data_IF_955878701840
#
_entry.id   IF_955878701840
#
_cell.length_a   1.000
_cell.length_b   1.000
_cell.length_c   1.000
_cell.angle_alpha   90.00
_cell.angle_beta   90.00
_cell.angle_gamma   90.00
#
_symmetry.space_group_name_H-M   'P 1'
#
loop_
_entity.id
_entity.type
_entity.pdbx_description
1 polymer ?
#
# COMPACT_ATOMS: atom_id res chain seq x y z
N UNK A 1 -7.85 17.50 -15.23
CA UNK A 1 -7.65 17.11 -13.72
C UNK A 1 -8.68 17.78 -12.66
N UNK A 2 -9.83 16.22 -12.15
CA UNK A 2 -10.24 16.97 -11.51
C UNK A 2 -9.75 17.24 -10.07
N UNK A 3 -10.17 18.66 -9.42
CA UNK A 3 -9.80 19.05 -7.74
C UNK A 3 -11.65 18.99 -7.09
N UNK A 4 -11.46 18.59 -6.02
CA UNK A 4 -12.88 18.72 -5.14
C UNK A 4 -13.43 19.40 -5.14
N UNK A 5 -12.63 20.54 -4.67
CA UNK A 5 -12.97 21.97 -3.95
C UNK A 5 -11.73 22.95 -4.48
N UNK A 6 -11.69 23.89 -4.81
CA UNK A 6 -11.49 25.17 -4.68
C UNK A 6 -11.65 26.28 -4.09
N UNK A 7 -11.15 26.78 -2.91
CA UNK A 7 -11.49 28.12 -2.56
C UNK A 7 -11.09 29.35 -3.22
N UNK A 8 -11.53 30.16 -4.37
CA UNK A 8 -11.02 31.08 -4.60
C UNK A 8 -11.19 32.55 -4.36
N UNK A 9 -10.11 33.71 -4.29
CA UNK A 9 -10.62 34.92 -3.69
C UNK A 9 -9.66 35.79 -4.85
N UNK A 10 -10.23 36.58 -6.03
CA UNK A 10 -9.21 37.19 -6.80
C UNK A 10 -8.52 36.29 -7.29
N UNK A 11 -7.39 36.92 -7.60
CA UNK A 11 -5.75 35.67 -8.07
C UNK A 11 -5.53 34.59 -7.07
N UNK A 12 -6.14 34.37 -5.82
CA UNK A 12 -5.57 33.34 -5.14
C UNK A 12 -6.56 31.99 -5.30
N UNK A 13 -5.69 31.10 -5.30
CA UNK A 13 -6.89 29.60 -5.44
C UNK A 13 -6.21 28.89 -4.35
N UNK A 14 -6.70 28.43 -3.37
CA UNK A 14 -6.43 27.16 -2.27
C UNK A 14 -7.61 26.09 -2.88
N UNK A 15 -6.57 24.75 -3.33
CA UNK A 15 -7.32 23.53 -3.45
C UNK A 15 -7.63 23.36 -2.23
N UNK A 16 -8.91 22.21 -2.03
CA UNK A 16 -9.02 21.53 -0.99
C UNK A 16 -9.52 20.26 -1.35
N UNK A 17 -8.73 19.17 -1.18
CA UNK A 17 -8.83 17.81 -1.02
C UNK A 17 -9.46 16.94 0.08
N UNK A 18 -10.47 16.35 -0.30
CA UNK A 18 -11.23 15.56 1.06
C UNK A 18 -10.94 14.26 0.98
N UNK A 19 -10.47 13.75 2.46
CA UNK A 19 -10.05 12.86 2.87
C UNK A 19 -11.04 12.10 3.90
N UNK A 20 -10.85 10.83 3.59
CA UNK A 20 -11.90 9.98 4.85
C UNK A 20 -10.92 9.75 5.61
N UNK A 21 -11.20 9.20 6.93
CA UNK A 21 -10.19 9.27 7.65
C UNK A 21 -9.49 10.21 9.27
N UNK A 22 -8.47 10.05 9.71
CA UNK A 22 -7.79 11.42 10.53
C UNK A 22 -6.72 12.07 10.15
N UNK A 23 -6.45 12.92 10.04
CA UNK A 23 -5.03 13.42 10.00
C UNK A 23 -4.07 12.91 10.52
N UNK A 24 -2.94 12.76 10.21
CA UNK A 24 -1.73 12.40 10.69
C UNK A 24 -1.28 13.11 12.60
N UNK A 25 -1.41 12.38 13.44
CA UNK A 25 -0.50 12.96 14.61
C UNK A 25 0.89 13.19 14.73
N UNK A 26 1.65 14.40 14.51
CA UNK A 26 3.01 14.81 14.85
C UNK A 26 3.05 14.42 16.17
N UNK A 27 4.74 14.07 16.11
CA UNK A 27 5.21 13.69 17.47
C UNK A 27 5.05 14.91 18.79
N UNK A 28 4.62 16.42 18.14
CA UNK A 28 4.34 17.62 18.82
C UNK A 28 2.68 17.91 19.32
N UNK A 29 2.17 16.66 18.58
CA UNK A 29 0.51 16.71 18.97
C UNK A 29 0.29 17.51 18.06
N UNK A 30 0.60 18.30 17.13
CA UNK A 30 0.15 18.81 15.96
C UNK A 30 -0.84 17.86 14.87
N UNK A 31 -1.58 18.45 14.02
CA UNK A 31 -1.82 17.65 12.96
C UNK A 31 -0.62 17.99 11.34
N UNK A 32 -0.40 17.10 11.37
CA UNK A 32 0.11 16.76 9.95
C UNK A 32 -0.58 15.99 8.62
N UNK A 33 0.02 16.00 8.04
CA UNK A 33 -0.31 14.87 6.97
C UNK A 33 0.78 13.84 6.47
N UNK A 34 0.57 12.99 5.53
CA UNK A 34 1.61 11.75 4.99
C UNK A 34 1.79 12.31 3.24
N UNK A 35 2.87 11.48 3.35
CA UNK A 35 3.59 12.29 2.21
C UNK A 35 3.03 12.10 1.04
N UNK A 36 2.79 10.95 0.42
CA UNK A 36 1.34 10.97 -0.24
C UNK A 36 0.14 12.46 -0.29
N UNK A 37 -0.41 12.80 0.66
CA UNK A 37 -1.39 13.44 0.38
C UNK A 37 -0.51 14.68 0.26
N UNK A 38 1.04 15.12 0.73
CA UNK A 38 1.13 16.48 0.55
C UNK A 38 1.34 16.32 -1.17
N UNK A 39 1.80 15.77 -1.64
CA UNK A 39 2.60 15.56 -3.09
C UNK A 39 1.24 15.39 -3.79
N UNK A 40 0.10 15.23 -3.85
CA UNK A 40 -1.15 14.76 -4.12
C UNK A 40 -1.49 16.33 -4.02
N UNK A 41 -1.73 16.92 -3.34
CA UNK A 41 -2.13 18.48 -3.13
C UNK A 41 -1.24 19.36 -3.98
N UNK A 42 -0.13 19.40 -3.87
CA UNK A 42 0.89 20.39 -4.53
C UNK A 42 0.67 20.05 -6.18
N UNK A 43 0.56 18.67 -6.20
CA UNK A 43 0.18 18.69 -7.82
C UNK A 43 -1.02 19.51 -8.07
N UNK A 44 -1.93 19.00 -7.53
CA UNK A 44 -3.49 20.09 -7.33
C UNK A 44 -2.79 21.76 -7.76
N UNK A 45 -1.93 22.13 -6.42
CA UNK A 45 -1.90 23.63 -6.69
C UNK A 45 -0.76 24.20 -7.93
N UNK A 46 0.51 22.99 -8.70
CA UNK A 46 0.85 23.52 -9.60
C UNK A 46 -0.19 23.61 -10.80
N UNK A 47 -1.05 22.91 -10.79
CA UNK A 47 -2.31 23.13 -12.15
C UNK A 47 -2.76 24.58 -12.34
N UNK A 48 -3.38 24.95 -10.75
CA UNK A 48 -3.96 26.14 -10.74
C UNK A 48 -3.18 27.10 -10.95
N UNK A 49 -1.53 26.77 -10.16
CA UNK A 49 -0.32 28.48 -10.64
C UNK A 49 -0.08 28.22 -12.40
N UNK A 50 0.01 26.88 -13.16
CA UNK A 50 0.01 27.09 -14.49
C UNK A 50 -1.36 27.51 -15.13
N UNK A 51 -2.62 27.47 -14.38
CA UNK A 51 -3.78 28.22 -14.98
C UNK A 51 -3.44 30.33 -14.63
N UNK A 52 -2.66 30.07 -13.99
CA UNK A 52 -2.10 31.61 -13.15
C UNK A 52 -2.96 32.39 -11.93
N UNK A 53 -3.08 31.51 -11.64
CA UNK A 53 -3.67 31.30 -9.89
C UNK A 53 -2.29 31.56 -9.21
N UNK A 54 -2.81 32.65 -8.19
CA UNK A 54 -1.59 32.20 -6.91
C UNK A 54 -2.03 31.30 -5.71
N UNK A 55 -1.27 30.11 -5.69
CA UNK A 55 -1.32 29.00 -5.05
C UNK A 55 -0.35 28.67 -4.00
N UNK A 56 -0.10 29.34 -2.38
CA UNK A 56 1.35 28.99 -1.67
C UNK A 56 0.63 28.04 -0.26
N UNK A 57 -0.62 28.02 -0.04
CA UNK A 57 -0.83 26.55 0.51
C UNK A 57 -2.01 26.00 -0.13
N UNK A 58 -1.79 24.45 0.03
CA UNK A 58 -3.09 23.47 -0.02
C UNK A 58 -4.00 23.07 1.47
N UNK A 59 -5.28 22.80 1.48
CA UNK A 59 -6.35 22.20 2.65
C UNK A 59 -6.35 20.64 2.13
N UNK A 60 -6.21 19.90 3.26
CA UNK A 60 -6.87 18.65 3.17
C UNK A 60 -7.91 18.60 4.67
N UNK A 61 -9.37 18.21 4.12
CA UNK A 61 -10.35 18.26 4.66
C UNK A 61 -10.71 16.85 5.20
N UNK A 62 -10.66 16.70 6.87
CA UNK A 62 -11.10 15.14 7.02
C UNK A 62 -12.10 15.13 7.20
N UNK A 63 -13.16 14.14 6.65
CA UNK A 63 -14.57 14.14 6.95
C UNK A 63 -14.92 13.37 8.09
N UNK A 64 -14.36 12.84 8.43
CA UNK A 64 -14.86 11.87 9.69
C UNK A 64 -14.26 13.08 11.09
N UNK A 65 -13.52 13.38 11.31
CA UNK A 65 -12.89 14.60 12.58
C UNK A 65 -13.46 16.25 11.46
N UNK A 66 -13.85 16.12 10.59
CA UNK A 66 -14.36 17.51 10.45
C UNK A 66 -12.99 18.45 10.32
N UNK A 67 -11.74 18.22 10.34
CA UNK A 67 -10.49 19.10 10.83
C UNK A 67 -9.44 19.43 9.25
N UNK A 68 -9.16 20.82 9.50
CA UNK A 68 -8.45 21.12 8.36
C UNK A 68 -7.10 21.36 8.48
N UNK A 69 -6.50 20.61 7.77
CA UNK A 69 -5.14 20.82 7.89
C UNK A 69 -4.08 21.12 6.64
N UNK A 70 -3.38 22.50 6.95
CA UNK A 70 -2.88 23.31 5.87
C UNK A 70 -1.57 22.62 5.38
N UNK A 71 -1.47 22.70 4.37
CA UNK A 71 0.13 22.68 3.82
C UNK A 71 0.30 23.83 3.06
N UNK A 72 1.98 23.85 3.17
CA UNK A 72 2.40 25.06 2.78
C UNK A 72 2.90 24.54 1.31
N UNK A 73 3.29 25.26 0.27
CA UNK A 73 3.26 24.88 -0.97
C UNK A 73 4.84 25.39 -1.72
N UNK A 74 5.39 25.10 -0.71
CA UNK A 74 7.01 26.06 -0.42
C UNK A 74 7.58 25.05 -1.93
N UNK A 75 9.18 25.72 -1.70
CA UNK A 75 9.81 25.15 -3.31
C UNK A 75 10.75 23.87 -2.86
N UNK A 76 10.18 23.25 -1.76
CA UNK A 76 10.75 22.21 -0.92
C UNK A 76 10.03 20.96 -1.52
N UNK A 77 8.16 21.66 -1.27
CA UNK A 77 7.33 20.57 -1.63
C UNK A 77 7.05 20.21 -2.53
N UNK A 78 7.21 21.28 -3.61
CA UNK A 78 7.00 21.74 -5.10
C UNK A 78 8.44 20.71 -6.01
N UNK A 79 9.63 20.85 -5.50
CA UNK A 79 10.81 20.37 -5.88
C UNK A 79 10.70 18.76 -5.90
N UNK A 80 10.21 18.20 -4.19
CA UNK A 80 9.53 16.72 -4.32
C UNK A 80 8.77 16.29 -4.94
N UNK A 81 7.99 16.87 -5.41
CA UNK A 81 6.81 16.32 -5.97
C UNK A 81 7.10 16.34 -7.81
N UNK A 82 7.76 17.48 -7.86
CA UNK A 82 8.49 17.34 -9.53
C UNK A 82 9.21 15.77 -9.62
N UNK A 83 10.08 15.74 -8.86
CA UNK A 83 10.80 14.22 -8.38
C UNK A 83 9.79 13.09 -8.99
N UNK A 84 9.14 13.02 -7.27
CA UNK A 84 7.71 12.08 -7.99
C UNK A 84 7.20 11.75 -9.22
N UNK A 85 6.74 13.03 -9.57
CA UNK A 85 6.33 12.54 -11.24
C UNK A 85 6.97 12.03 -12.11
N UNK A 86 8.86 12.63 -11.81
CA UNK A 86 9.40 12.43 -13.27
C UNK A 86 9.90 10.98 -12.51
N UNK A 87 9.91 10.16 -11.25
CA UNK A 87 9.99 8.93 -10.96
C UNK A 87 8.86 7.86 -11.58
N UNK A 88 7.82 8.66 -10.99
CA UNK A 88 6.66 7.75 -11.80
C UNK A 88 6.09 7.71 -13.64
N UNK A 89 7.15 8.68 -14.17
CA UNK A 89 6.72 8.83 -15.84
C UNK A 89 8.06 7.81 -16.43
N UNK A 90 8.93 7.60 -15.53
CA UNK A 90 10.39 6.90 -16.11
C UNK A 90 10.09 5.55 -15.84
N UNK A 91 9.27 5.02 -14.81
CA UNK A 91 8.76 3.63 -14.21
C UNK A 91 8.10 3.32 -15.35
N UNK A 92 6.64 4.06 -15.89
CA UNK A 92 6.33 3.77 -17.28
C UNK A 92 7.15 3.31 -18.18
N UNK A 93 7.98 4.55 -18.24
CA UNK A 93 8.66 4.74 -20.12
C UNK A 93 9.75 3.29 -20.18
N UNK A 94 10.00 3.16 -18.84
CA UNK A 94 11.00 1.90 -18.92
C UNK A 94 10.16 0.03 -19.35
N UNK A 95 8.91 0.34 -18.82
CA UNK A 95 8.51 -0.84 -19.07
C UNK A 95 8.84 -2.16 -17.79
N UNK A 96 9.49 -1.63 -17.03
CA UNK A 96 10.18 -2.46 -15.92
C UNK A 96 8.91 -2.83 -14.76
N UNK A 97 8.60 -3.33 -13.98
CA UNK A 97 7.72 -3.64 -12.91
C UNK A 97 8.91 -3.47 -11.85
N UNK A 98 9.02 -2.66 -10.99
CA UNK A 98 9.97 -2.59 -9.83
C UNK A 98 9.46 -3.32 -9.16
N UNK A 99 11.15 -4.08 -8.50
CA UNK A 99 10.40 -5.56 -7.12
C UNK A 99 9.53 -4.78 -6.25
N UNK A 100 8.87 -6.05 -5.95
CA UNK A 100 8.26 -5.94 -4.64
C UNK A 100 9.07 -5.28 -3.43
N UNK A 101 8.22 -4.57 -2.56
CA UNK A 101 8.69 -4.31 -1.30
C UNK A 101 9.01 -5.62 -0.59
N UNK A 102 10.38 -5.25 0.17
CA UNK A 102 10.80 -6.05 1.22
C UNK A 102 10.22 -5.86 2.34
N UNK A 103 9.79 -6.92 3.01
CA UNK A 103 8.86 -6.80 4.57
C UNK A 103 7.98 -6.16 4.76
N UNK A 104 7.24 -4.88 3.80
CA UNK A 104 6.63 -3.48 4.18
C UNK A 104 5.40 -3.51 4.81
N UNK A 105 4.69 -2.65 5.74
CA UNK A 105 3.51 -3.15 5.67
C UNK A 105 2.67 -2.49 4.80
N UNK A 106 2.98 -1.68 4.15
CA UNK A 106 2.07 -1.72 2.91
C UNK A 106 1.50 -2.74 2.01
N UNK A 107 2.68 -4.17 1.78
CA UNK A 107 1.85 -5.02 1.04
C UNK A 107 0.47 -5.40 1.62
N UNK A 108 0.52 -5.98 2.96
CA UNK A 108 -1.04 -6.35 3.34
C UNK A 108 -2.25 -5.67 2.96
N UNK A 109 -1.91 -4.47 2.81
CA UNK A 109 -3.09 -3.84 2.24
C UNK A 109 -3.40 -3.25 0.61
N UNK A 110 -2.10 -3.89 0.18
CA UNK A 110 -2.15 -3.41 -1.59
C UNK A 110 -2.95 -4.04 -2.11
N UNK A 111 -3.84 -3.41 -2.65
CA UNK A 111 -4.43 -4.00 -3.79
C UNK A 111 -4.03 -4.87 -4.92
N UNK A 112 -2.93 -4.81 -5.43
CA UNK A 112 -2.19 -5.73 -6.05
C UNK A 112 -1.54 -6.52 -5.40
N UNK A 113 -1.58 -6.88 -4.48
CA UNK A 113 -0.48 -7.63 -3.76
C UNK A 113 -0.88 -9.39 -4.39
N UNK A 114 -2.14 -9.79 -4.55
CA UNK A 114 -2.54 -11.03 -5.42
C UNK A 114 -2.08 -11.17 -6.53
N UNK A 115 -1.99 -9.77 -7.49
CA UNK A 115 -1.07 -9.74 -8.80
C UNK A 115 0.48 -9.62 -8.49
N UNK A 116 1.00 -8.96 -7.44
CA UNK A 116 2.66 -9.01 -7.70
C UNK A 116 3.24 -9.79 -6.86
N UNK A 117 2.79 -10.59 -5.59
CA UNK A 117 2.86 -12.04 -4.97
C UNK A 117 4.57 -11.42 -4.77
N UNK A 118 4.84 -11.04 -3.45
CA UNK A 118 5.98 -10.52 -3.64
C UNK A 118 6.77 -11.41 -2.75
N UNK A 119 6.53 -12.14 -1.61
CA UNK A 119 6.86 -13.66 -1.43
C UNK A 119 7.39 -14.42 -2.53
N UNK A 120 6.72 -14.68 -3.47
CA UNK A 120 6.35 -15.62 -4.12
C UNK A 120 7.62 -15.01 -5.71
N UNK A 121 7.48 -13.85 -6.07
CA UNK A 121 8.32 -13.33 -7.28
C UNK A 121 9.93 -13.05 -6.64
N UNK A 122 10.07 -12.87 -5.27
CA UNK A 122 11.07 -12.76 -4.49
C UNK A 122 11.96 -14.04 -4.53
N UNK A 123 10.93 -15.26 -4.23
CA UNK A 123 11.57 -16.31 -4.09
C UNK A 123 12.23 -16.96 -5.64
N UNK A 124 10.86 -16.98 -6.33
CA UNK A 124 10.89 -17.17 -8.14
C UNK A 124 12.67 -16.33 -8.48
N UNK A 125 12.55 -15.23 -8.37
CA UNK A 125 13.79 -14.53 -8.59
C UNK A 125 15.43 -15.46 -8.05
N UNK A 126 15.25 -15.43 -6.90
CA UNK A 126 16.53 -16.10 -5.98
C UNK A 126 16.64 -17.33 -6.87
N UNK A 127 15.54 -18.29 -6.70
CA UNK A 127 15.73 -19.40 -7.72
C UNK A 127 16.32 -19.62 -9.14
N UNK A 128 16.32 -18.20 -9.87
CA UNK A 128 16.81 -18.06 -10.67
C UNK A 128 18.10 -17.76 -11.30
N UNK A 129 18.90 -16.64 -10.38
CA UNK A 129 19.37 -16.47 -9.86
C UNK A 129 20.84 -17.37 -9.58
N UNK A 130 20.57 -18.93 -8.36
CA UNK A 130 20.92 -19.93 -7.84
C UNK A 130 20.97 -21.16 -9.20
N UNK A 131 20.40 -20.99 -9.99
CA UNK A 131 19.94 -21.62 -11.32
C UNK A 131 21.08 -21.36 -12.54
N UNK A 132 21.66 -20.08 -12.46
CA UNK A 132 22.41 -20.12 -13.56
C UNK A 132 21.94 -19.67 -15.04
N UNK A 133 20.30 -19.96 -15.11
CA UNK A 133 19.83 -19.35 -16.52
C UNK A 133 18.22 -19.02 -16.06
N UNK A 134 17.91 -18.08 -17.07
CA UNK A 134 16.88 -17.11 -17.60
C UNK A 134 16.06 -18.35 -17.88
N UNK A 135 14.82 -18.62 -16.66
CA UNK A 135 13.90 -19.55 -17.14
C UNK A 135 12.88 -18.60 -17.84
N UNK A 136 13.12 -18.20 -18.61
CA UNK A 136 11.89 -17.70 -20.14
C UNK A 136 11.10 -18.34 -20.02
N UNK A 137 9.68 -17.57 -18.93
CA UNK A 137 8.54 -18.42 -19.15
C UNK A 137 7.67 -18.06 -21.02
N UNK A 138 7.53 -19.12 -21.57
CA UNK A 138 7.46 -19.03 -22.60
C UNK A 138 5.31 -18.94 -22.58
N UNK A 139 5.09 -17.47 -22.98
CA UNK A 139 3.67 -17.57 -23.32
C UNK A 139 3.37 -18.32 -24.51
N UNK A 140 2.26 -18.41 -24.55
CA UNK A 140 1.42 -19.13 -25.77
C UNK A 140 1.22 -18.27 -26.60
N UNK A 141 1.26 -16.88 -26.57
CA UNK A 141 0.69 -15.75 -27.34
C UNK A 141 1.17 -15.01 -26.96
N UNK A 142 2.41 -14.05 -27.99
CA UNK A 142 3.09 -12.75 -28.17
C UNK A 142 2.01 -11.83 -27.80
N UNK A 143 2.20 -11.19 -26.61
CA UNK A 143 1.07 -10.03 -26.36
C UNK A 143 2.47 -9.08 -25.71
N UNK A 144 2.63 -8.54 -26.80
CA UNK A 144 4.00 -7.83 -26.83
C UNK A 144 4.51 -6.42 -26.26
N UNK A 145 3.64 -6.71 -25.01
CA UNK A 145 4.87 -5.96 -23.88
C UNK A 145 5.36 -6.95 -22.80
N UNK A 146 6.57 -7.26 -23.01
CA UNK A 146 6.86 -8.45 -21.17
C UNK A 146 7.54 -7.54 -20.11
N UNK A 147 7.51 -7.34 -19.48
CA UNK A 147 7.79 -6.97 -17.98
C UNK A 147 8.68 -7.76 -17.21
N UNK A 148 9.99 -7.33 -17.86
CA UNK A 148 11.21 -7.73 -16.58
C UNK A 148 11.42 -7.40 -15.42
N UNK A 149 10.78 -8.71 -14.44
CA UNK A 149 11.08 -8.32 -12.89
C UNK A 149 12.75 -8.46 -12.56
N UNK A 150 13.08 -7.48 -12.41
CA UNK A 150 14.35 -7.47 -11.78
C UNK A 150 14.52 -7.53 -9.65
N UNK A 151 14.61 -8.62 -9.68
CA UNK A 151 15.00 -8.82 -8.07
C UNK A 151 16.61 -8.61 -7.75
N UNK A 152 16.24 -7.37 -6.70
CA UNK A 152 17.68 -6.72 -5.99
C UNK A 152 18.14 -7.35 -4.39
N UNK A 153 17.31 -8.92 -4.40
CA UNK A 153 17.75 -9.42 -2.68
C UNK A 153 19.36 -10.68 -3.24
N UNK A 154 19.78 -10.51 -2.72
CA UNK A 154 21.26 -11.61 -2.53
C UNK A 154 21.11 -13.00 -1.13
N UNK A 155 21.53 -13.78 -2.15
CA UNK A 155 20.70 -15.53 -1.47
C UNK A 155 20.84 -15.33 -0.17
N UNK A 156 21.25 -14.93 0.61
CA UNK A 156 21.60 -15.09 2.42
C UNK A 156 20.44 -14.64 2.93
N UNK A 157 19.69 -13.41 2.66
CA UNK A 157 18.34 -13.14 3.89
C UNK A 157 17.24 -13.35 2.53
N UNK A 158 16.70 -14.76 2.36
CA UNK A 158 15.40 -14.76 1.70
C UNK A 158 14.38 -15.36 3.37
N UNK A 159 13.77 -14.33 3.47
CA UNK A 159 12.47 -14.92 4.56
C UNK A 159 11.86 -15.95 3.88
N UNK A 160 11.55 -16.96 4.85
CA UNK A 160 10.79 -17.73 4.59
C UNK A 160 9.22 -17.75 4.17
N UNK A 161 9.41 -18.24 2.88
CA UNK A 161 7.99 -17.91 1.66
C UNK A 161 6.24 -17.64 2.95
N UNK A 162 5.80 -17.00 2.65
CA UNK A 162 5.03 -17.05 3.73
C UNK A 162 3.72 -17.35 2.61
N UNK A 163 3.14 -18.67 2.45
CA UNK A 163 2.47 -19.21 1.23
C UNK A 163 0.95 -18.50 1.22
N UNK A 164 -0.02 -17.89 0.41
CA UNK A 164 -1.05 -17.26 0.68
C UNK A 164 -2.35 -18.85 0.44
N UNK A 165 -1.96 -19.44 0.21
CA UNK A 165 -2.45 -20.97 0.55
C UNK A 165 -1.63 -22.22 1.48
N UNK A 166 -2.36 -22.65 2.06
CA UNK A 166 -1.38 -23.82 2.86
C UNK A 166 -0.82 -25.20 2.34
N UNK A 167 0.43 -25.02 2.66
CA UNK A 167 1.02 -26.62 1.47
C UNK A 167 0.43 -27.93 2.02
N UNK A 168 -0.09 -27.67 3.69
CA UNK A 168 -0.76 -28.80 4.39
C UNK A 168 -2.48 -29.20 4.28
N UNK A 169 -2.76 -30.02 3.26
CA UNK A 169 -3.96 -30.02 3.26
C UNK A 169 -4.42 -31.32 4.00
N UNK A 170 -3.41 -32.05 4.94
CA UNK A 170 -3.73 -32.97 5.81
C UNK A 170 -4.85 -32.76 7.40
N UNK A 171 -4.67 -31.15 7.31
CA UNK A 171 -5.27 -30.36 8.54
C UNK A 171 -6.42 -29.54 8.60
N UNK A 172 -6.99 -29.47 9.49
CA UNK A 172 -8.33 -28.69 9.65
C UNK A 172 -8.53 -26.99 9.05
N UNK A 173 -9.12 -26.57 8.11
CA UNK A 173 -9.32 -25.31 7.63
C UNK A 173 -10.45 -24.82 9.11
N UNK A 174 -9.93 -23.70 9.52
CA UNK A 174 -10.89 -23.17 10.79
C UNK A 174 -11.72 -21.88 9.42
N UNK A 175 -12.66 -21.68 9.29
CA UNK A 175 -13.98 -21.13 9.19
C UNK A 175 -14.58 -20.45 10.19
N UNK A 176 -14.36 -18.90 10.14
CA UNK A 176 -14.80 -18.09 11.22
C UNK A 176 -15.94 -17.41 10.50
N UNK A 177 -17.12 -17.35 10.88
CA UNK A 177 -18.27 -16.71 9.90
C UNK A 177 -19.36 -16.15 11.07
N UNK A 178 -18.90 -16.24 12.21
CA UNK A 178 -19.58 -15.07 13.13
C UNK A 178 -19.42 -13.66 13.43
N UNK A 179 -20.44 -12.76 13.00
CA UNK A 179 -20.01 -11.11 13.18
C UNK A 179 -19.00 -10.81 14.13
N UNK A 180 -18.63 -9.93 14.63
CA UNK A 180 -17.75 -8.90 15.96
C UNK A 180 -16.72 -10.21 16.64
N UNK A 181 -16.42 -11.58 15.66
CA UNK A 181 -15.36 -11.98 16.84
C UNK A 181 -13.79 -11.36 16.57
N UNK A 182 -12.55 -11.71 16.84
CA UNK A 182 -11.23 -11.18 16.96
C UNK A 182 -10.84 -12.36 17.19
N UNK A 183 -9.67 -12.58 16.51
CA UNK A 183 -8.54 -13.36 16.19
C UNK A 183 -7.43 -12.91 16.69
N UNK A 184 -6.96 -13.51 17.60
CA UNK A 184 -5.78 -13.35 18.32
C UNK A 184 -4.91 -14.01 18.60
N UNK A 185 -3.32 -14.19 18.36
CA UNK A 185 -2.79 -15.27 18.47
C UNK A 185 -1.62 -15.02 20.13
N UNK A 186 -1.70 -16.47 20.90
CA UNK A 186 -0.99 -16.42 22.00
C UNK A 186 -0.41 -17.66 22.15
N UNK A 187 1.02 -17.56 22.73
CA UNK A 187 1.79 -18.96 22.73
C UNK A 187 1.50 -20.20 21.94
N UNK A 188 1.34 -20.18 21.09
CA UNK A 188 1.11 -20.95 19.50
C UNK A 188 -0.25 -21.29 19.62
N UNK A 189 -1.26 -20.70 19.99
CA UNK A 189 -2.84 -21.23 19.88
C UNK A 189 -3.52 -20.00 19.89
N UNK A 190 -4.11 -20.16 18.69
CA UNK A 190 -4.92 -19.07 17.76
C UNK A 190 -6.50 -18.97 18.90
N UNK A 191 -6.84 -17.48 19.46
CA UNK A 191 -7.95 -17.63 20.26
C UNK A 191 -8.54 -16.77 19.29
N UNK A 192 -9.74 -17.53 19.51
CA UNK A 192 -11.21 -16.17 18.89
C UNK A 192 -11.98 -16.18 19.95
N UNK A 193 -11.80 -14.72 19.84
CA UNK A 193 -12.86 -13.91 21.11
C UNK A 193 -13.94 -13.24 20.31
N UNK A 194 -15.48 -13.34 21.50
CA UNK A 194 -16.26 -12.15 20.80
C UNK A 194 -16.70 -11.38 21.93
N UNK A 195 -17.07 -10.28 21.79
CA UNK A 195 -16.86 -9.04 23.08
C UNK A 195 -16.03 -9.06 24.22
N UNK A 196 -15.11 -9.56 23.47
CA UNK A 196 -13.54 -9.80 24.82
C UNK A 196 -13.63 -10.88 25.75
N UNK A 197 -14.85 -11.93 25.56
CA UNK A 197 -14.75 -13.41 26.01
C UNK A 197 -14.37 -14.39 25.04
N UNK A 198 -13.09 -15.72 25.35
CA UNK A 198 -12.57 -16.25 24.61
C UNK A 198 -14.07 -17.12 24.36
N UNK A 199 -14.12 -17.37 23.06
CA UNK A 199 -15.21 -18.26 22.49
C UNK A 199 -14.20 -19.75 22.48
N UNK A 200 -13.41 -19.58 21.63
CA UNK A 200 -13.02 -20.82 20.74
C UNK A 200 -11.01 -21.08 20.98
N UNK A 201 -10.76 -21.54 21.45
CA UNK A 201 -8.95 -21.75 20.98
C UNK A 201 -8.38 -23.15 19.99
N UNK A 202 -7.89 -23.05 19.19
CA UNK A 202 -7.33 -24.16 18.49
C UNK A 202 -6.20 -23.97 18.40
N UNK A 203 -5.18 -24.78 18.31
CA UNK A 203 -3.97 -24.91 18.15
C UNK A 203 -3.34 -24.73 16.50
N UNK A 204 -2.24 -23.68 16.67
CA UNK A 204 -2.10 -23.41 15.23
C UNK A 204 -1.41 -24.43 14.69
N UNK A 205 -0.73 -25.88 15.05
CA UNK A 205 -0.16 -27.09 14.50
C UNK A 205 -1.68 -27.39 14.14
N UNK A 206 -2.80 -27.81 14.56
CA UNK A 206 -4.02 -28.85 13.99
C UNK A 206 -4.89 -27.98 12.71
N UNK A 207 -4.23 -26.61 12.29
CA UNK A 207 -4.66 -25.72 11.32
C UNK A 207 -4.21 -25.96 10.10
N UNK A 208 -4.76 -25.90 8.85
CA UNK A 208 -3.85 -25.32 7.89
C UNK A 208 -4.43 -23.81 7.49
N UNK A 209 -5.22 -23.21 7.39
CA UNK A 209 -6.27 -22.33 6.85
C UNK A 209 -6.92 -21.93 7.79
N UNK A 210 -7.11 -20.15 8.14
CA UNK A 210 -8.40 -19.67 9.19
C UNK A 210 -8.95 -18.47 7.38
N UNK A 211 -9.86 -18.68 7.71
CA UNK A 211 -10.52 -18.17 6.72
C UNK A 211 -11.69 -17.45 7.45
N UNK A 212 -11.62 -16.28 7.26
CA UNK A 212 -12.33 -15.27 8.12
C UNK A 212 -13.50 -14.28 7.08
N UNK A 213 -14.77 -14.44 8.13
CA UNK A 213 -15.94 -14.40 6.99
C UNK A 213 -17.16 -13.03 7.84
N UNK A 214 -16.95 -11.90 6.83
CA UNK A 214 -17.88 -10.68 7.30
C UNK A 214 -17.15 -9.37 8.38
N UNK A 215 -18.01 -9.07 9.39
CA UNK A 215 -17.11 -7.86 10.08
C UNK A 215 -16.22 -8.59 11.18
N UNK A 216 -14.84 -9.66 10.94
CA UNK A 216 -14.09 -10.21 11.88
C UNK A 216 -12.73 -9.62 12.29
#
# INVERSE_FOLDING_TARGET
AKLDLVEASGNVATPVDYKRGSPKKLDDGSLGAWDPERVQLCVQALVLREHGYRCDEGILFFWETRQRVRIAIDDALVAETLTAIASARQALDRGLVPPPLVDSPKCPRCSLVGICLPDEITRCAQRDAAAGGRQQQAMLFDIGRRFDVTSPLSDDEAPAMRQLLTARDDKRPLYLNSQTVHVGISQRVLQVKEKGKLVQQVRLNDINQVSLFGAV
#
